data_IF_202502980867
#
_entry.id   IF_202502980867
#
_cell.length_a   1.000
_cell.length_b   1.000
_cell.length_c   1.000
_cell.angle_alpha   90.00
_cell.angle_beta   90.00
_cell.angle_gamma   90.00
#
_symmetry.space_group_name_H-M   'P 1'
#
loop_
_entity.id
_entity.type
_entity.pdbx_description
1 polymer ?
#
# COMPACT_ATOMS: atom_id res chain seq x y z
N UNK A 1 -9.84 -12.75 -19.11
CA UNK A 1 -9.70 -13.42 -17.88
C UNK A 1 -9.32 -12.45 -16.71
N UNK A 2 -10.29 -12.53 -15.67
CA UNK A 2 -9.58 -11.22 -14.35
C UNK A 2 -8.33 -11.85 -13.62
N UNK A 3 -7.10 -10.87 -13.59
CA UNK A 3 -5.60 -11.70 -13.39
C UNK A 3 -5.71 -11.73 -11.88
N UNK A 4 -6.96 -11.24 -10.90
CA UNK A 4 -6.63 -11.80 -9.41
C UNK A 4 -7.86 -12.87 -9.01
N UNK A 5 -8.66 -13.20 -10.27
CA UNK A 5 -9.72 -14.12 -9.93
C UNK A 5 -9.28 -14.92 -8.53
N UNK A 6 -9.97 -15.27 -7.78
CA UNK A 6 -10.52 -15.68 -6.33
C UNK A 6 -9.18 -15.43 -5.40
N UNK A 7 -8.34 -14.37 -5.72
CA UNK A 7 -7.09 -13.74 -4.29
C UNK A 7 -7.71 -13.04 -3.38
N UNK A 8 -7.35 -12.94 -2.30
CA UNK A 8 -8.24 -12.22 -1.33
C UNK A 8 -6.85 -11.25 -1.11
N UNK A 9 -7.16 -10.00 -0.87
CA UNK A 9 -6.28 -8.64 -0.83
C UNK A 9 -6.68 -7.64 0.24
N UNK A 10 -5.59 -6.94 1.09
CA UNK A 10 -5.82 -6.09 2.15
C UNK A 10 -5.39 -5.32 1.37
N UNK A 11 -5.58 -3.79 1.60
CA UNK A 11 -5.33 -2.64 1.32
C UNK A 11 -5.24 -1.50 1.91
N UNK A 12 -4.04 -1.47 2.80
CA UNK A 12 -4.34 -0.57 4.24
C UNK A 12 -4.40 1.36 3.15
N UNK A 13 -4.73 1.98 4.17
CA UNK A 13 -4.99 3.00 3.57
C UNK A 13 -5.84 3.69 2.14
N UNK A 14 -6.78 2.85 2.28
CA UNK A 14 -7.32 2.08 1.21
C UNK A 14 -8.89 3.51 0.78
N UNK A 15 -8.91 4.32 1.85
CA UNK A 15 -10.95 5.40 1.56
C UNK A 15 -10.12 6.48 0.34
N UNK A 16 -8.72 6.57 -0.05
CA UNK A 16 -8.47 7.78 -0.78
C UNK A 16 -7.30 7.70 -1.56
N UNK A 17 -6.89 8.44 -2.62
CA UNK A 17 -5.75 8.36 -3.36
C UNK A 17 -5.33 6.89 -3.75
N UNK A 18 -3.43 6.65 -4.06
CA UNK A 18 -3.12 5.71 -4.67
C UNK A 18 -3.98 4.45 -3.71
N UNK A 19 -4.04 4.29 -2.60
CA UNK A 19 -4.97 3.26 -1.60
C UNK A 19 -6.19 2.55 -2.35
N UNK A 20 -7.06 4.05 -2.67
CA UNK A 20 -7.76 3.50 -3.05
C UNK A 20 -8.25 2.96 -4.81
N UNK A 21 -7.50 3.61 -5.49
CA UNK A 21 -6.96 3.34 -6.78
C UNK A 21 -6.30 1.52 -7.04
N UNK A 22 -5.55 1.46 -6.29
CA UNK A 22 -5.24 -0.13 -5.70
C UNK A 22 -6.78 -1.10 -5.64
N UNK A 23 -7.09 -0.56 -4.65
CA UNK A 23 -8.61 -1.61 -4.09
C UNK A 23 -9.22 -1.66 -5.23
N UNK A 24 -9.89 -0.20 -5.76
CA UNK A 24 -10.52 -0.37 -6.83
C UNK A 24 -10.16 -1.17 -8.17
N UNK A 25 -8.77 -1.33 -8.44
CA UNK A 25 -7.86 -2.13 -9.77
C UNK A 25 -8.01 -3.53 -9.34
N UNK A 26 -7.90 -4.02 -8.19
CA UNK A 26 -8.19 -4.93 -7.51
C UNK A 26 -9.12 -5.60 -7.96
N UNK A 27 -9.95 -5.38 -7.14
CA UNK A 27 -11.37 -5.19 -7.19
C UNK A 27 -12.01 -5.89 -9.02
N UNK A 28 -11.88 -4.58 -9.93
CA UNK A 28 -12.18 -5.09 -11.03
C UNK A 28 -11.47 -6.28 -11.97
N UNK A 29 -10.39 -6.40 -11.62
CA UNK A 29 -9.58 -7.57 -12.01
C UNK A 29 -9.84 -9.29 -10.82
N UNK A 30 -10.90 -8.56 -10.32
CA UNK A 30 -11.68 -10.03 -9.91
C UNK A 30 -10.75 -10.41 -8.01
N UNK A 31 -10.00 -10.01 -7.51
CA UNK A 31 -9.58 -10.48 -6.36
C UNK A 31 -10.92 -9.88 -5.30
N UNK A 32 -10.89 -10.55 -3.99
CA UNK A 32 -12.01 -9.99 -2.48
C UNK A 32 -11.40 -9.13 -1.84
N UNK A 33 -11.49 -7.56 -1.59
CA UNK A 33 -10.58 -6.40 -1.44
C UNK A 33 -11.20 -6.11 -0.10
N UNK A 34 -10.13 -6.46 0.97
CA UNK A 34 -10.40 -5.94 2.67
C UNK A 34 -9.86 -3.75 1.90
N UNK A 35 -10.99 -3.28 2.08
CA UNK A 35 -10.38 -1.84 2.29
C UNK A 35 -10.21 -1.20 3.88
N UNK A 36 -9.35 -0.69 4.06
CA UNK A 36 -8.61 -0.89 5.85
C UNK A 36 -8.41 0.46 5.95
N UNK A 37 -8.95 1.46 6.79
CA UNK A 37 -8.31 2.96 6.53
C UNK A 37 -8.63 3.21 8.31
N UNK A 38 -8.61 4.73 8.70
CA UNK A 38 -9.33 4.94 9.82
C UNK A 38 -10.21 5.62 9.83
N UNK A 39 -10.71 6.41 8.52
CA UNK A 39 -12.22 6.99 8.24
C UNK A 39 -13.01 5.67 7.30
N UNK A 40 -13.94 5.46 8.25
CA UNK A 40 -14.76 4.11 8.15
C UNK A 40 -15.38 4.00 6.95
N UNK A 41 -16.65 6.00 6.95
CA UNK A 41 -17.52 6.00 6.03
C UNK A 41 -16.51 5.94 5.04
N UNK A 42 -15.45 6.80 4.86
CA UNK A 42 -14.58 6.46 2.83
C UNK A 42 -14.42 4.94 2.84
N UNK A 43 -14.27 4.02 3.86
CA UNK A 43 -13.62 2.81 3.31
C UNK A 43 -15.05 2.24 2.37
N UNK A 44 -16.12 2.41 3.69
CA UNK A 44 -17.56 1.96 3.18
C UNK A 44 -17.80 2.05 1.60
N UNK A 45 -17.77 3.51 1.40
CA UNK A 45 -17.76 4.18 -0.27
C UNK A 45 -16.76 3.48 -1.03
N UNK A 46 -15.70 3.30 -1.00
CA UNK A 46 -14.78 2.27 -1.75
C UNK A 46 -15.15 0.88 -1.62
N UNK A 47 -15.69 0.51 -0.76
CA UNK A 47 -15.86 -0.92 -0.79
C UNK A 47 -17.41 -1.29 -1.61
N UNK A 48 -18.67 -0.02 -1.51
CA UNK A 48 -19.71 -0.44 -2.07
C UNK A 48 -19.56 -0.16 -3.12
N UNK A 49 -18.38 0.96 -4.22
CA UNK A 49 -18.00 1.03 -5.00
C UNK A 49 -17.35 -0.12 -6.49
N UNK A 50 -16.93 -1.03 -5.19
CA UNK A 50 -15.73 -2.30 -5.57
C UNK A 50 -17.39 -3.25 -5.87
N UNK A 51 -17.93 -3.43 -5.19
CA UNK A 51 -19.45 -3.96 -5.26
C UNK A 51 -20.60 -4.07 -6.24
N UNK A 52 -20.61 -2.10 -6.39
CA UNK A 52 -21.71 -1.93 -7.67
C UNK A 52 -20.83 -2.31 -8.68
N UNK A 53 -19.15 -1.84 -9.12
CA UNK A 53 -18.86 -2.70 -10.15
C UNK A 53 -18.82 -4.01 -10.48
N UNK A 54 -19.63 -5.01 -9.38
CA UNK A 54 -18.93 -6.59 -9.62
C UNK A 54 -18.62 -7.30 -9.16
N UNK A 55 -17.42 -6.75 -8.54
CA UNK A 55 -16.61 -7.03 -7.56
C UNK A 55 -16.88 -7.63 -6.28
N UNK A 56 -16.40 -7.93 -5.01
CA UNK A 56 -16.23 -8.51 -3.70
C UNK A 56 -15.37 -7.58 -2.83
N UNK A 57 -16.13 -7.10 -1.70
CA UNK A 57 -15.52 -6.28 -1.02
C UNK A 57 -15.98 -5.78 0.61
N UNK A 58 -15.29 -5.81 1.54
CA UNK A 58 -15.22 -5.27 2.44
C UNK A 58 -14.54 -4.30 3.37
N UNK A 59 -14.98 -3.26 4.17
CA UNK A 59 -14.37 -2.14 4.66
C UNK A 59 -14.28 -2.43 6.20
N UNK A 60 -13.06 -2.50 6.42
CA UNK A 60 -12.34 -2.54 8.13
C UNK A 60 -11.80 -1.12 8.37
N UNK A 61 -12.28 -0.63 9.57
CA UNK A 61 -12.09 0.78 10.10
C UNK A 61 -10.39 0.00 10.64
N UNK A 62 -9.43 1.07 10.45
CA UNK A 62 -7.86 0.38 10.80
C UNK A 62 -6.99 1.70 10.80
N UNK A 63 -6.55 1.77 12.57
CA UNK A 63 -5.22 2.80 12.19
C UNK A 63 -4.42 1.75 12.31
N UNK A 64 -3.09 1.72 11.37
CA UNK A 64 -2.29 0.96 11.85
C UNK A 64 -0.93 1.22 12.80
N UNK A 65 -1.34 2.96 13.24
CA UNK A 65 -0.39 2.53 14.46
C UNK A 65 -1.06 1.73 15.62
N UNK A 66 -1.86 1.48 15.89
CA UNK A 66 -2.24 0.82 16.53
C UNK A 66 -2.13 -1.10 16.45
N UNK A 67 -1.69 -1.69 17.11
CA UNK A 67 -1.03 -3.11 16.74
C UNK A 67 -2.41 -4.51 16.53
N UNK A 68 -2.68 -3.55 17.93
CA UNK A 68 -4.20 -4.45 18.01
C UNK A 68 -5.28 -4.77 17.07
N UNK A 69 -5.41 -3.24 16.12
CA UNK A 69 -6.30 -2.73 15.27
C UNK A 69 -5.63 -3.69 14.17
N UNK A 70 -4.12 -3.59 13.42
CA UNK A 70 -3.56 -4.74 12.32
C UNK A 70 -4.01 -5.86 12.52
N UNK A 71 -3.68 -6.76 13.66
CA UNK A 71 -3.74 -8.21 14.28
C UNK A 71 -5.26 -8.85 13.89
N UNK A 72 -6.54 -7.36 14.48
CA UNK A 72 -8.03 -7.48 13.97
C UNK A 72 -8.18 -7.76 12.27
N UNK A 73 -7.27 -6.68 11.84
CA UNK A 73 -7.77 -6.48 10.23
C UNK A 73 -7.38 -8.06 9.97
N UNK A 74 -6.15 -8.60 10.04
CA UNK A 74 -6.04 -9.93 9.21
C UNK A 74 -6.80 -10.89 9.47
N UNK A 75 -7.72 -10.93 11.15
CA UNK A 75 -8.78 -11.84 11.50
C UNK A 75 -9.50 -11.75 11.11
N UNK A 76 -10.15 -10.76 11.09
CA UNK A 76 -11.43 -10.86 9.79
C UNK A 76 -11.33 -10.65 8.55
N UNK A 77 -10.33 -10.23 8.15
CA UNK A 77 -10.25 -10.69 6.78
C UNK A 77 -10.15 -12.02 6.66
N UNK A 78 -9.58 -12.60 7.69
CA UNK A 78 -9.33 -14.56 6.93
C UNK A 78 -10.88 -15.14 7.39
N UNK A 79 -11.35 -14.56 8.57
CA UNK A 79 -12.70 -15.26 9.15
C UNK A 79 -13.40 -14.92 8.06
N UNK A 80 -13.23 -14.00 7.22
CA UNK A 80 -14.50 -13.69 6.17
C UNK A 80 -14.33 -14.58 4.80
N UNK A 81 -12.49 -14.79 4.39
CA UNK A 81 -12.46 -15.29 2.76
C UNK A 81 -11.54 -16.19 3.24
N UNK A 82 -10.93 -16.93 3.93
CA UNK A 82 -10.33 -17.84 4.57
C UNK A 82 -9.12 -18.10 4.29
N UNK A 83 -8.11 -16.88 4.02
CA UNK A 83 -6.97 -16.42 3.61
C UNK A 83 -6.19 -15.33 3.22
N UNK A 84 -5.09 -15.13 3.13
CA UNK A 84 -4.95 -13.73 2.46
C UNK A 84 -3.55 -14.10 1.57
N UNK A 85 -4.18 -13.57 0.35
CA UNK A 85 -2.76 -13.79 -0.64
C UNK A 85 -2.46 -12.57 -1.08
N UNK A 86 -3.03 -11.02 -0.98
CA UNK A 86 -1.75 -9.87 -1.34
C UNK A 86 -2.14 -9.12 0.04
N UNK A 87 -0.97 -8.13 0.76
CA UNK A 87 -0.96 -7.32 1.51
C UNK A 87 -0.24 -6.52 0.71
N UNK A 88 -1.08 -4.92 0.50
CA UNK A 88 -0.84 -3.44 0.43
C UNK A 88 -0.35 -3.07 1.24
N UNK A 89 0.54 -2.75 1.82
CA UNK A 89 0.91 -1.56 2.87
C UNK A 89 1.23 -0.06 2.16
N UNK A 90 -0.42 0.80 2.22
CA UNK A 90 0.43 1.94 1.40
C UNK A 90 -0.68 3.23 2.45
N UNK A 91 -0.95 2.98 3.52
CA UNK A 91 -0.96 3.59 4.72
C UNK A 91 0.45 4.18 4.85
N UNK A 92 -0.16 6.18 5.27
CA UNK A 92 1.61 6.79 4.86
C UNK A 92 0.73 8.27 5.10
N UNK A 93 1.25 8.77 5.61
CA UNK A 93 0.93 10.54 5.99
C UNK A 93 2.57 10.87 5.21
N UNK A 94 2.76 12.29 4.56
CA UNK A 94 3.60 13.47 4.60
C UNK A 94 3.91 14.14 5.75
N UNK A 95 4.61 14.50 5.75
CA UNK A 95 5.67 15.92 7.14
C UNK A 95 6.79 15.79 6.87
N UNK A 96 7.09 16.37 8.20
CA UNK A 96 8.42 17.48 8.46
C UNK A 96 8.75 18.47 7.76
N UNK A 97 10.24 19.29 7.27
CA UNK A 97 10.50 20.11 7.18
C UNK A 97 11.80 20.40 7.07
N UNK A 98 12.12 21.35 7.35
CA UNK A 98 14.21 21.50 7.89
C UNK A 98 14.46 20.66 9.39
N UNK A 99 15.09 19.71 9.21
CA UNK A 99 15.66 19.21 10.36
C UNK A 99 15.44 20.08 11.86
N UNK A 100 16.14 20.83 11.55
CA UNK A 100 16.22 22.38 13.07
C UNK A 100 15.10 22.52 13.10
N UNK A 101 13.40 22.94 12.63
CA UNK A 101 12.63 22.96 12.95
C UNK A 101 11.52 21.92 12.73
N UNK A 102 11.90 20.51 13.16
CA UNK A 102 10.57 19.43 12.41
C UNK A 102 10.87 19.38 14.41
N UNK A 103 9.44 19.18 14.89
CA UNK A 103 8.72 18.75 16.32
C UNK A 103 8.63 17.30 16.55
N UNK A 104 9.30 16.89 17.85
CA UNK A 104 9.19 15.28 17.91
C UNK A 104 7.97 14.60 17.60
N UNK A 105 6.92 15.78 17.97
CA UNK A 105 5.63 15.19 17.25
C UNK A 105 5.41 14.70 16.14
N UNK A 106 5.58 15.63 14.93
CA UNK A 106 6.05 16.05 13.93
C UNK A 106 6.60 14.35 13.43
N UNK A 107 7.86 14.49 13.73
CA UNK A 107 8.92 13.20 13.67
C UNK A 107 7.98 11.93 14.12
N UNK A 108 7.37 11.71 15.13
CA UNK A 108 6.99 10.35 15.85
C UNK A 108 5.67 9.78 15.29
N UNK A 109 4.62 11.13 14.70
CA UNK A 109 3.91 10.89 13.91
C UNK A 109 4.08 10.18 12.04
N UNK A 110 5.07 10.59 12.10
CA UNK A 110 5.67 10.03 10.56
C UNK A 110 6.14 9.05 10.70
N UNK A 111 7.13 8.56 11.50
CA UNK A 111 7.71 7.52 11.83
C UNK A 111 6.90 5.81 12.73
N UNK A 112 5.78 6.64 13.19
CA UNK A 112 4.46 5.47 13.59
C UNK A 112 3.58 5.03 12.98
N UNK A 113 3.01 5.79 11.96
CA UNK A 113 2.11 5.64 10.96
C UNK A 113 2.91 5.03 9.82
N UNK A 114 4.26 6.22 9.44
CA UNK A 114 4.77 4.85 7.84
C UNK A 114 5.34 3.61 7.95
N UNK A 115 6.96 3.83 8.80
CA UNK A 115 7.29 2.51 9.66
C UNK A 115 7.34 1.71 10.30
N UNK A 116 6.96 2.28 11.86
CA UNK A 116 6.09 1.28 12.61
C UNK A 116 5.03 0.42 11.89
N UNK A 117 3.89 1.35 11.28
CA UNK A 117 2.92 0.85 11.07
C UNK A 117 2.90 -0.35 9.98
N UNK A 118 3.38 -0.29 9.09
CA UNK A 118 3.85 -1.10 8.11
C UNK A 118 4.54 -2.34 8.29
N UNK A 119 5.15 -2.56 9.40
CA UNK A 119 6.12 -3.12 10.64
C UNK A 119 5.08 -4.26 10.81
N UNK A 120 3.68 -3.74 11.59
CA UNK A 120 2.70 -4.24 11.93
C UNK A 120 1.92 -4.83 11.01
N UNK A 121 1.69 -4.61 9.82
CA UNK A 121 0.98 -4.58 9.04
C UNK A 121 1.94 -6.32 8.20
N UNK A 122 2.84 -5.92 8.13
CA UNK A 122 4.13 -6.96 7.67
C UNK A 122 4.00 -8.03 8.13
N UNK A 123 4.10 -7.62 9.81
CA UNK A 123 4.45 -9.17 10.73
C UNK A 123 3.53 -10.38 10.76
N UNK A 124 1.90 -9.12 10.23
CA UNK A 124 0.56 -10.15 11.33
C UNK A 124 0.48 -10.72 9.70
N UNK A 125 0.80 -9.47 8.47
CA UNK A 125 0.29 -10.72 7.18
C UNK A 125 1.44 -11.46 6.73
N UNK A 126 2.60 -11.53 6.90
CA UNK A 126 3.39 -12.64 6.88
C UNK A 126 4.13 -14.15 7.87
N UNK A 127 2.83 -13.67 8.85
CA UNK A 127 2.79 -15.17 9.73
C UNK A 127 1.18 -15.62 9.51
N UNK A 128 0.61 -14.79 8.58
CA UNK A 128 -0.67 -15.42 8.15
C UNK A 128 -0.51 -16.21 6.49
N UNK A 129 0.37 -15.57 5.44
CA UNK A 129 0.78 -15.94 4.39
C UNK A 129 1.65 -17.26 4.61
N UNK A 130 2.81 -17.18 5.58
CA UNK A 130 3.16 -18.39 6.31
C UNK A 130 2.75 -19.69 6.22
N UNK A 131 0.88 -19.60 6.66
CA UNK A 131 0.22 -20.28 7.24
C UNK A 131 -0.68 -20.88 6.28
N UNK A 132 -1.09 -20.44 5.03
CA UNK A 132 -1.52 -20.18 4.16
C UNK A 132 -0.17 -21.13 2.41
N UNK A 133 0.87 -21.21 2.81
CA UNK A 133 1.72 -22.26 1.53
C UNK A 133 2.10 -20.83 0.96
N UNK A 134 2.34 -19.16 1.02
CA UNK A 134 2.43 -18.16 0.33
C UNK A 134 1.89 -16.94 0.37
N UNK A 135 2.37 -16.04 -0.48
CA UNK A 135 1.79 -14.61 -0.77
C UNK A 135 2.76 -13.38 -1.06
N UNK A 136 2.18 -12.17 -1.26
CA UNK A 136 2.41 -11.15 -1.70
C UNK A 136 2.51 -9.63 -1.16
N UNK A 137 3.69 -9.34 -0.66
CA UNK A 137 3.63 -8.18 0.32
C UNK A 137 3.96 -6.94 -0.67
N UNK A 138 3.17 -6.16 -0.52
CA UNK A 138 3.43 -4.66 -1.90
C UNK A 138 3.84 -3.50 -0.78
N UNK A 139 5.12 -3.03 -0.57
CA UNK A 139 5.10 -1.62 0.70
C UNK A 139 5.38 -0.59 -0.18
N UNK A 140 4.40 0.39 0.10
CA UNK A 140 4.58 1.57 -0.92
C UNK A 140 5.24 2.51 0.10
N UNK A 141 6.45 2.69 -0.75
CA UNK A 141 7.44 3.89 -0.23
C UNK A 141 7.13 5.02 -0.93
N UNK A 142 8.52 5.72 -1.99
CA UNK A 142 8.56 6.81 -2.43
C UNK A 142 9.85 6.70 -2.70
N UNK A 143 9.78 7.97 -3.85
CA UNK A 143 11.24 8.38 -4.27
C UNK A 143 12.11 9.05 -3.24
N UNK A 144 11.36 9.65 -2.08
CA UNK A 144 11.93 9.57 -0.92
C UNK A 144 12.35 8.27 -0.48
N UNK A 145 12.53 7.02 -0.46
CA UNK A 145 12.64 6.11 -0.10
C UNK A 145 14.19 5.75 -0.67
N UNK A 146 14.54 6.19 -2.03
CA UNK A 146 15.84 5.87 -2.79
C UNK A 146 16.75 7.09 -2.49
N UNK A 147 16.59 8.18 -2.70
CA UNK A 147 16.41 9.91 -2.71
C UNK A 147 16.75 10.36 -1.51
N UNK A 148 17.19 11.71 -0.88
CA UNK A 148 17.04 12.57 -0.08
C UNK A 148 16.87 13.91 -0.54
N UNK A 149 16.43 14.89 -0.28
CA UNK A 149 16.36 16.56 -0.35
C UNK A 149 16.43 17.14 0.55
N UNK A 150 16.45 18.55 1.13
CA UNK A 150 16.55 19.56 1.78
C UNK A 150 14.95 19.55 1.91
N UNK A 151 14.69 19.14 3.48
CA UNK A 151 13.28 19.32 4.57
C UNK A 151 12.24 18.28 4.06
N UNK A 152 12.98 17.29 3.70
CA UNK A 152 12.61 15.90 3.37
C UNK A 152 12.95 14.83 4.31
N UNK A 153 13.65 14.97 5.35
CA UNK A 153 14.54 14.25 6.21
C UNK A 153 13.43 13.29 6.94
N UNK A 154 12.57 13.52 7.52
CA UNK A 154 12.13 12.74 8.58
C UNK A 154 10.97 11.74 7.41
N UNK A 155 10.32 12.41 6.56
CA UNK A 155 9.54 11.16 5.57
C UNK A 155 10.63 10.48 5.26
N UNK A 156 12.30 10.81 4.17
CA UNK A 156 13.01 9.93 3.78
C UNK A 156 13.74 9.10 4.76
N UNK A 157 13.55 9.17 6.08
CA UNK A 157 14.49 8.17 6.76
C UNK A 157 13.02 7.28 6.87
N UNK A 158 11.59 7.53 7.19
CA UNK A 158 10.75 6.85 7.07
C UNK A 158 10.44 5.81 6.21
N UNK A 159 11.02 6.36 4.88
CA UNK A 159 10.73 5.30 3.61
C UNK A 159 11.54 5.14 2.76
N UNK A 160 12.54 5.19 3.42
CA UNK A 160 14.25 4.41 3.15
C UNK A 160 14.02 3.22 4.54
N UNK A 161 13.88 3.38 5.73
CA UNK A 161 13.68 2.26 6.41
C UNK A 161 12.35 1.61 5.92
N UNK A 162 11.63 1.41 5.21
CA UNK A 162 10.76 1.09 4.38
C UNK A 162 11.05 0.21 3.27
N UNK A 163 12.42 0.53 2.87
CA UNK A 163 12.91 -0.23 1.64
C UNK A 163 13.82 -0.99 2.58
N UNK A 164 14.40 -0.90 3.48
CA UNK A 164 15.57 -1.60 4.59
C UNK A 164 14.05 -3.15 4.76
N UNK A 165 13.12 -2.69 5.49
CA UNK A 165 12.37 -3.51 5.82
C UNK A 165 11.67 -4.72 4.41
N UNK A 166 11.64 -4.01 3.24
CA UNK A 166 11.06 -4.57 2.75
C UNK A 166 12.12 -5.68 1.92
N UNK A 167 12.99 -5.53 2.02
CA UNK A 167 14.67 -6.29 1.23
C UNK A 167 14.72 -7.52 2.52
N UNK A 168 15.39 -7.31 3.79
CA UNK A 168 15.25 -7.88 4.18
C UNK A 168 13.58 -9.33 4.72
N UNK A 169 12.45 -8.75 4.56
CA UNK A 169 11.04 -9.47 4.56
C UNK A 169 11.56 -10.81 3.21
N UNK A 170 12.07 -9.58 1.92
CA UNK A 170 11.77 -10.37 1.06
C UNK A 170 12.54 -11.78 1.26
N UNK A 171 13.76 -11.49 2.10
CA UNK A 171 14.74 -13.10 2.24
C UNK A 171 14.53 -14.00 2.98
N UNK A 172 13.22 -13.40 4.20
CA UNK A 172 12.90 -14.23 4.88
C UNK A 172 11.71 -14.94 4.63
N UNK A 173 11.19 -14.07 3.51
CA UNK A 173 9.52 -14.69 3.00
C UNK A 173 10.14 -15.72 1.90
N UNK A 174 11.35 -15.89 1.10
CA UNK A 174 11.60 -17.16 -0.32
C UNK A 174 11.38 -18.51 0.69
N UNK A 175 11.84 -18.99 2.24
CA UNK A 175 11.35 -20.57 2.39
C UNK A 175 10.19 -20.57 2.17
N UNK A 176 9.16 -19.47 2.80
CA UNK A 176 7.25 -19.62 2.68
C UNK A 176 6.93 -18.84 1.19
N UNK A 177 7.39 -19.30 -0.10
CA UNK A 177 7.09 -18.50 -0.85
C UNK A 177 6.25 -16.95 -0.87
N UNK A 178 6.74 -16.27 0.00
CA UNK A 178 6.14 -14.64 0.09
C UNK A 178 6.86 -14.14 -0.53
N UNK A 179 6.81 -13.26 -1.28
CA UNK A 179 7.17 -12.04 -2.20
C UNK A 179 6.94 -10.72 -1.67
N UNK A 180 8.23 -10.26 -1.66
CA UNK A 180 7.44 -8.82 -1.05
C UNK A 180 8.42 -7.39 -1.83
N UNK A 181 7.78 -6.80 -2.50
CA UNK A 181 8.14 -5.70 -3.61
C UNK A 181 7.88 -4.28 -2.42
N UNK A 182 8.12 -3.48 -3.04
CA UNK A 182 8.60 -1.95 -2.80
C UNK A 182 8.06 -1.15 -4.04
N UNK A 183 7.06 0.06 -3.91
CA UNK A 183 6.65 0.67 -4.88
C UNK A 183 7.18 1.84 -4.57
N UNK A 184 7.66 2.87 -5.26
CA UNK A 184 8.58 4.06 -5.30
C UNK A 184 7.86 5.32 -5.89
N UNK A 185 6.55 5.67 -5.40
CA UNK A 185 5.77 6.78 -6.21
C UNK A 185 6.66 8.21 -6.01
N UNK A 186 6.63 8.76 -7.18
CA UNK A 186 6.93 10.43 -7.06
C UNK A 186 5.95 11.20 -6.82
N UNK A 187 5.62 12.18 -7.17
CA UNK A 187 4.48 12.99 -7.27
C UNK A 187 3.20 13.04 -7.88
N UNK A 188 2.57 12.14 -6.69
CA UNK A 188 0.93 11.85 -7.60
C UNK A 188 -0.54 12.30 -7.32
N UNK A 189 -0.91 12.62 -7.87
CA UNK A 189 -1.77 13.23 -7.98
C UNK A 189 -3.33 12.43 -7.34
N UNK A 190 -2.99 12.52 -5.78
CA UNK A 190 -3.48 12.03 -4.88
C UNK A 190 -5.15 12.07 -4.58
N UNK A 191 -5.27 13.13 -4.35
CA UNK A 191 -6.68 14.28 -4.72
C UNK A 191 -7.38 14.13 -5.78
N UNK A 192 -7.30 13.11 -6.79
CA UNK A 192 -8.02 13.55 -8.27
C UNK A 192 -8.28 11.70 -8.37
N UNK A 193 -8.19 10.96 -7.28
CA UNK A 193 -8.32 9.97 -7.68
C UNK A 193 -10.04 9.46 -8.18
N UNK A 194 -11.33 10.35 -7.83
CA UNK A 194 -12.55 10.55 -8.24
C UNK A 194 -12.56 11.54 -9.54
N UNK A 195 -11.09 12.04 -9.90
CA UNK A 195 -11.11 13.05 -10.96
C UNK A 195 -11.42 12.01 -12.47
N UNK A 196 -11.91 13.19 -13.56
CA UNK A 196 -11.40 12.65 -14.93
C UNK A 196 -10.53 12.34 -15.47
N UNK A 197 -10.20 11.37 -16.69
CA UNK A 197 -9.07 11.40 -17.12
C UNK A 197 -7.99 13.05 -17.41
N UNK A 198 -9.04 13.31 -17.97
CA UNK A 198 -8.33 14.80 -18.61
C UNK A 198 -8.29 15.88 -17.13
N UNK A 199 -8.71 15.47 -16.18
CA UNK A 199 -8.53 16.34 -15.09
C UNK A 199 -6.94 15.87 -14.40
N UNK A 200 -6.84 14.55 -14.57
CA UNK A 200 -5.43 13.75 -14.01
C UNK A 200 -3.99 14.48 -14.90
N UNK A 201 -4.66 14.60 -16.31
CA UNK A 201 -3.55 14.70 -17.42
C UNK A 201 -3.26 16.16 -17.39
N UNK A 202 -4.36 17.01 -17.05
CA UNK A 202 -3.97 18.94 -16.80
C UNK A 202 -3.08 19.11 -15.71
N UNK A 203 -3.12 17.81 -14.42
CA UNK A 203 -2.41 17.70 -13.01
C UNK A 203 -0.93 17.52 -13.48
N UNK A 204 -0.53 17.50 -14.73
CA UNK A 204 1.10 17.24 -14.89
C UNK A 204 1.96 16.15 -13.73
N UNK A 205 0.91 15.43 -12.69
CA UNK A 205 1.49 14.96 -12.07
C UNK A 205 0.87 13.17 -12.40
N UNK A 206 1.72 12.00 -11.30
CA UNK A 206 1.59 10.61 -12.19
C UNK A 206 -0.33 10.45 -11.02
N UNK A 207 -0.78 9.27 -12.16
CA UNK A 207 -2.23 8.98 -12.15
C UNK A 207 -2.16 8.01 -10.60
N UNK A 208 -3.28 8.45 -9.72
CA UNK A 208 -3.22 7.12 -8.59
C UNK A 208 -3.24 6.07 -9.63
N UNK A 209 -3.92 6.18 -10.88
CA UNK A 209 -4.09 4.22 -11.25
C UNK A 209 -2.65 3.69 -12.11
N UNK A 210 -1.60 4.68 -12.31
CA UNK A 210 -0.29 4.26 -12.83
C UNK A 210 0.43 3.26 -11.85
N UNK A 211 0.36 4.09 -10.32
CA UNK A 211 0.49 3.67 -9.44
C UNK A 211 -0.21 1.78 -8.84
N UNK A 212 -1.73 1.89 -9.04
CA UNK A 212 -2.60 0.99 -8.88
C UNK A 212 -1.91 -0.24 -10.14
N UNK A 213 -1.76 0.47 -11.40
CA UNK A 213 -1.39 -0.67 -12.43
C UNK A 213 -0.05 -1.66 -12.07
N UNK A 214 1.21 -0.91 -11.18
CA UNK A 214 2.52 -1.37 -10.98
C UNK A 214 1.70 -2.47 -9.75
N UNK A 215 1.15 -1.80 -8.85
CA UNK A 215 0.67 -2.89 -7.80
C UNK A 215 0.46 -4.49 -8.82
N UNK A 216 -0.73 -4.05 -9.62
CA UNK A 216 -1.29 -5.25 -10.23
C UNK A 216 -0.33 -6.25 -10.52
N UNK A 217 0.88 -5.28 -11.68
CA UNK A 217 1.95 -6.18 -12.26
C UNK A 217 2.78 -7.00 -11.12
N UNK A 218 3.22 -6.22 -9.73
CA UNK A 218 3.09 -7.32 -8.41
C UNK A 218 2.61 -8.31 -8.09
N UNK A 219 1.38 -8.15 -8.08
CA UNK A 219 0.67 -8.72 -7.37
C UNK A 219 0.14 -10.35 -8.45
N UNK A 220 0.64 -10.15 -9.64
CA UNK A 220 0.37 -11.18 -10.91
C UNK A 220 1.44 -11.69 -11.36
N UNK A 221 2.50 -11.44 -10.89
CA UNK A 221 3.91 -12.04 -11.21
C UNK A 221 4.05 -13.42 -10.64
N UNK A 222 4.62 -14.68 -11.75
CA UNK A 222 4.54 -15.34 -11.35
C UNK A 222 4.97 -16.32 -10.14
N UNK A 223 5.05 -17.46 -10.14
CA UNK A 223 5.50 -17.86 -8.23
C UNK A 223 7.39 -18.33 -8.23
N UNK A 224 7.89 -17.76 -9.40
CA UNK A 224 9.47 -17.50 -9.33
C UNK A 224 10.25 -16.64 -9.78
N UNK A 225 8.81 -15.59 -9.59
CA UNK A 225 9.62 -13.80 -10.08
C UNK A 225 9.24 -13.40 -9.22
N UNK A 226 10.14 -12.23 -8.86
CA UNK A 226 10.12 -11.56 -7.73
C UNK A 226 10.85 -9.85 -8.43
N UNK A 227 10.03 -9.13 -8.18
CA UNK A 227 10.50 -7.66 -8.37
C UNK A 227 10.58 -7.12 -6.93
N UNK A 228 11.96 -6.89 -6.98
CA UNK A 228 12.19 -5.62 -5.31
C UNK A 228 11.45 -4.43 -5.12
N UNK A 229 11.38 -3.82 -6.56
CA UNK A 229 11.23 -2.28 -6.14
C UNK A 229 11.03 -1.62 -7.82
N UNK A 230 10.09 -1.27 -7.83
CA UNK A 230 9.54 0.02 -9.05
C UNK A 230 9.43 1.20 -8.78
N UNK A 231 10.43 1.66 -9.46
CA UNK A 231 10.29 3.55 -9.45
C UNK A 231 9.12 4.24 -10.41
N UNK A 232 8.29 4.45 -9.52
CA UNK A 232 7.54 5.36 -11.36
C UNK A 232 7.28 7.03 -10.56
N UNK A 233 8.27 7.59 -11.44
CA UNK A 233 8.61 9.16 -11.22
C UNK A 233 7.83 9.65 -12.09
N UNK A 234 7.83 10.99 -11.79
CA UNK A 234 7.30 12.06 -12.84
C UNK A 234 8.10 12.36 -13.73
N UNK A 235 7.92 12.92 -15.07
CA UNK A 235 8.05 13.05 -15.73
C UNK A 235 9.12 14.49 -16.04
N UNK A 236 9.78 14.57 -16.60
CA UNK A 236 10.52 16.08 -15.87
C UNK A 236 10.29 16.26 -14.72
N UNK A 237 10.60 15.51 -13.32
CA UNK A 237 11.00 15.36 -12.23
C UNK A 237 12.31 15.60 -12.56
N UNK A 238 13.23 16.67 -11.71
CA UNK A 238 14.93 16.62 -11.82
C UNK A 238 15.26 15.79 -10.89
N UNK A 239 16.22 14.77 -11.52
CA UNK A 239 17.17 13.85 -10.28
C UNK A 239 17.96 14.72 -9.41
#
# INVERSE_FOLDING_TARGET
MKRLAGKIAIVTGSSSGIGKAIALTFGKEGASVVVAARRKELCEKTAAQIRKDGGEAMAVQTDVTDEAQVERLITESVKRYGRLDILVNNAGIGGGGRIESTSTKTFDQVMNTNLRGTFFCCRAGFRQMKQNGGGTIINMSSVAGVQAWAGSGTYSASKHGIMALTRSLADEGRPYKIKVSAICPGGVADELVDSSPDEILRSEQISPFDIAEAALYLATLGPFAVVHQIIVDRLGADW
#
